data_IF_861065002365
#
_entry.id   IF_861065002365
#
_cell.length_a   1.000
_cell.length_b   1.000
_cell.length_c   1.000
_cell.angle_alpha   90.00
_cell.angle_beta   90.00
_cell.angle_gamma   90.00
#
_symmetry.space_group_name_H-M   'P 1'
#
loop_
_entity.id
_entity.type
_entity.pdbx_description
1 polymer ?
#
# COMPACT_ATOMS: atom_id res chain seq x y z
N UNK A 1 -9.86 -15.99 -0.90
CA UNK A 1 -9.05 -15.15 -1.21
C UNK A 1 -7.65 -14.75 -1.30
N UNK A 2 -7.33 -14.67 -2.90
CA UNK A 2 -6.10 -14.92 -3.16
C UNK A 2 -5.38 -13.13 -4.02
N UNK A 3 -4.60 -12.34 -3.36
CA UNK A 3 -3.92 -10.55 -3.38
C UNK A 3 -2.52 -11.19 -3.67
N UNK A 4 -1.70 -9.97 -4.54
CA UNK A 4 -0.48 -10.01 -4.94
C UNK A 4 0.05 -8.47 -3.92
N UNK A 5 1.18 -8.36 -4.14
CA UNK A 5 2.08 -7.63 -3.51
C UNK A 5 2.47 -7.12 -5.05
N UNK A 6 1.87 -5.61 -5.21
CA UNK A 6 2.53 -5.14 -6.50
C UNK A 6 3.23 -3.48 -6.22
N UNK A 7 4.21 -3.35 -7.34
CA UNK A 7 4.98 -2.01 -6.69
C UNK A 7 5.26 -1.53 -7.86
N UNK A 8 4.30 -1.10 -9.21
CA UNK A 8 4.16 -0.96 -10.47
C UNK A 8 3.10 -1.10 -11.04
N UNK A 9 2.86 -0.11 -11.86
CA UNK A 9 1.85 0.19 -13.31
C UNK A 9 1.65 -1.48 -13.47
N UNK A 10 2.86 -2.02 -13.94
CA UNK A 10 2.69 -3.31 -15.08
C UNK A 10 1.96 -4.74 -13.82
N UNK A 11 2.60 -4.47 -12.71
CA UNK A 11 1.98 -5.40 -11.75
C UNK A 11 0.71 -5.51 -11.32
N UNK A 12 -0.09 -4.17 -11.41
CA UNK A 12 -1.07 -4.05 -10.94
C UNK A 12 -2.34 -4.42 -12.45
N UNK A 13 -2.01 -3.89 -13.65
CA UNK A 13 -2.63 -4.69 -14.81
C UNK A 13 -2.45 -6.08 -14.78
N UNK A 14 -1.38 -6.91 -14.34
CA UNK A 14 -1.42 -8.27 -14.34
C UNK A 14 -2.05 -8.38 -13.36
N UNK A 15 -2.24 -8.41 -11.78
CA UNK A 15 -3.61 -8.59 -10.71
C UNK A 15 -4.62 -8.78 -11.54
N UNK A 16 -4.92 -7.72 -12.02
CA UNK A 16 -6.43 -7.53 -12.91
C UNK A 16 -6.69 -8.59 -13.73
N UNK A 17 -5.46 -8.39 -14.76
CA UNK A 17 -6.02 -10.00 -15.75
C UNK A 17 -5.54 -11.11 -15.29
N UNK A 18 -5.50 -11.46 -13.86
CA UNK A 18 -5.39 -12.81 -13.22
C UNK A 18 -6.70 -12.67 -12.27
N UNK A 19 -7.45 -11.75 -12.24
CA UNK A 19 -8.95 -11.53 -11.45
C UNK A 19 -8.56 -11.87 -10.26
N UNK A 20 -7.17 -10.89 -9.53
CA UNK A 20 -6.80 -11.44 -7.63
C UNK A 20 -7.90 -10.41 -7.32
N UNK A 21 -8.16 -10.67 -5.70
CA UNK A 21 -9.42 -10.43 -4.62
C UNK A 21 -9.11 -8.91 -4.19
N UNK A 22 -7.53 -8.81 -4.18
CA UNK A 22 -6.50 -7.59 -3.64
C UNK A 22 -5.51 -7.12 -3.73
N UNK A 23 -5.07 -6.24 -3.78
CA UNK A 23 -3.42 -6.00 -3.88
C UNK A 23 -3.07 -4.94 -2.46
N UNK A 24 -1.62 -5.20 -2.30
CA UNK A 24 -0.81 -4.27 -1.24
C UNK A 24 0.01 -3.17 -2.77
N UNK A 25 0.00 -2.47 -2.53
CA UNK A 25 0.87 -1.47 -3.34
C UNK A 25 1.92 -0.75 -2.33
N UNK A 26 3.61 -1.19 -3.02
CA UNK A 26 4.48 -0.36 -2.08
C UNK A 26 5.75 -0.24 -2.25
N UNK A 27 6.64 0.09 -2.16
CA UNK A 27 6.68 0.75 -0.75
C UNK A 27 6.64 2.13 -0.55
N UNK A 28 5.41 2.41 -0.61
CA UNK A 28 5.08 4.16 -0.02
C UNK A 28 5.74 5.36 0.66
N UNK A 29 6.27 4.76 1.61
CA UNK A 29 7.47 5.62 2.36
C UNK A 29 8.84 4.78 2.70
N UNK A 30 9.59 5.34 2.85
CA UNK A 30 11.05 4.90 3.91
C UNK A 30 10.34 3.64 4.39
N UNK A 31 11.14 2.58 4.93
CA UNK A 31 10.94 1.34 5.75
C UNK A 31 12.38 0.65 5.95
N UNK A 32 12.23 0.41 7.18
CA UNK A 32 13.33 -0.27 7.81
C UNK A 32 13.78 -1.91 7.15
N UNK A 33 13.00 -2.84 6.10
CA UNK A 33 12.61 -3.88 5.82
C UNK A 33 13.38 -3.74 4.68
N UNK A 34 13.56 -2.47 3.28
CA UNK A 34 14.38 -2.45 2.36
C UNK A 34 14.74 -0.53 2.38
N UNK A 35 15.36 -0.16 3.25
CA UNK A 35 15.94 1.07 3.27
C UNK A 35 16.61 1.70 2.17
N UNK A 36 17.20 1.07 1.32
CA UNK A 36 17.68 1.71 -0.17
C UNK A 36 16.55 1.39 -1.05
N UNK A 37 15.38 0.66 -0.74
CA UNK A 37 14.34 1.05 -1.90
C UNK A 37 13.77 2.06 -2.48
N UNK A 38 13.82 2.47 -3.51
CA UNK A 38 12.79 4.00 -3.80
C UNK A 38 11.13 3.81 -3.63
N UNK A 39 11.24 4.76 -3.25
CA UNK A 39 9.42 4.91 -2.49
C UNK A 39 8.71 5.45 -3.90
N UNK A 40 7.35 5.00 -3.51
CA UNK A 40 6.46 5.71 -4.92
C UNK A 40 6.09 6.91 -4.20
N UNK A 41 5.40 7.11 -2.82
CA UNK A 41 5.37 8.73 -2.43
C UNK A 41 3.63 8.51 -2.76
N UNK A 42 2.95 9.13 -2.07
CA UNK A 42 1.58 9.63 -2.04
C UNK A 42 0.73 10.24 -3.12
N UNK A 43 1.44 10.91 -4.10
CA UNK A 43 1.50 11.41 -5.36
C UNK A 43 1.19 10.46 -6.73
N UNK A 44 2.42 9.16 -6.73
CA UNK A 44 2.99 8.30 -7.79
C UNK A 44 1.60 7.04 -7.39
N UNK A 45 1.59 7.26 -6.09
CA UNK A 45 0.43 5.97 -5.78
C UNK A 45 -0.99 6.52 -6.37
N UNK A 46 -1.81 7.83 -5.87
CA UNK A 46 -2.54 8.13 -6.20
C UNK A 46 -2.69 8.03 -8.03
N UNK A 47 -2.15 8.46 -8.51
CA UNK A 47 -1.96 8.34 -10.26
C UNK A 47 -2.31 6.84 -10.55
N UNK A 48 -1.00 5.48 -9.92
CA UNK A 48 -1.35 4.32 -10.10
C UNK A 48 -2.86 3.84 -9.95
N UNK A 49 -3.79 4.88 -9.00
CA UNK A 49 -4.74 3.83 -8.93
C UNK A 49 -6.24 4.90 -9.46
N UNK A 50 -5.75 5.79 -9.92
CA UNK A 50 -6.93 6.57 -10.48
C UNK A 50 -7.93 6.00 -11.66
N UNK A 51 -7.68 4.37 -11.65
CA UNK A 51 -8.84 3.96 -12.76
C UNK A 51 -8.68 2.22 -12.48
N UNK A 52 -8.23 2.14 -11.49
CA UNK A 52 -7.77 0.75 -10.68
C UNK A 52 -8.74 0.01 -10.02
N UNK A 53 -9.23 -1.03 -10.89
CA UNK A 53 -10.60 -1.99 -10.47
C UNK A 53 -11.06 -2.75 -8.93
N UNK A 54 -9.44 -2.63 -8.59
CA UNK A 54 -9.30 -3.97 -7.55
C UNK A 54 -9.08 -2.92 -6.15
N UNK A 55 -9.26 -3.57 -4.70
CA UNK A 55 -8.89 -3.36 -3.90
C UNK A 55 -7.56 -3.28 -3.56
N UNK A 56 -7.44 -2.05 -2.93
CA UNK A 56 -5.45 -1.65 -2.54
C UNK A 56 -5.16 -1.29 -1.24
N UNK A 57 -4.36 -1.77 -0.85
CA UNK A 57 -4.15 -1.44 0.67
C UNK A 57 -2.38 -0.99 0.54
N UNK A 58 -2.65 0.27 1.29
CA UNK A 58 -1.21 0.60 1.16
C UNK A 58 0.00 0.24 2.05
N UNK A 59 1.35 -0.14 1.56
CA UNK A 59 2.17 -0.62 2.34
C UNK A 59 3.33 -0.06 2.27
N UNK A 60 4.12 -0.40 3.72
CA UNK A 60 5.60 0.46 3.33
C UNK A 60 5.72 1.36 3.54
N UNK A 61 6.25 1.89 5.48
CA UNK A 61 6.40 2.49 6.11
C UNK A 61 5.41 3.24 6.72
N UNK A 62 4.34 2.59 6.65
CA UNK A 62 2.86 3.19 7.48
C UNK A 62 2.72 3.03 8.82
N UNK A 63 1.63 3.90 8.97
CA UNK A 63 1.61 3.84 10.54
C UNK A 63 0.18 4.39 10.66
N UNK A 64 -0.58 4.07 11.85
CA UNK A 64 -1.91 3.88 12.20
C UNK A 64 -2.95 5.46 11.77
N UNK A 65 -1.98 6.21 11.93
CA UNK A 65 -2.42 7.76 11.26
C UNK A 65 -2.30 7.82 9.79
N UNK A 66 -1.55 6.80 9.14
CA UNK A 66 -1.86 7.61 8.02
C UNK A 66 -2.88 6.78 6.89
N UNK A 67 -3.97 6.56 8.02
CA UNK A 67 -5.27 5.71 7.26
C UNK A 67 -5.89 6.90 6.14
N UNK A 68 -6.31 7.43 6.64
CA UNK A 68 -6.95 8.81 6.39
C UNK A 68 -6.20 9.76 5.00
N UNK A 69 -5.26 9.76 5.11
CA UNK A 69 -4.13 9.68 3.98
C UNK A 69 -4.23 8.98 2.52
N UNK A 70 -4.55 7.35 2.86
CA UNK A 70 -4.48 6.69 2.35
C UNK A 70 -5.55 6.26 1.24
N UNK A 71 -6.65 6.58 2.00
CA UNK A 71 -7.89 6.52 0.91
C UNK A 71 -7.66 7.96 0.22
N UNK A 72 -7.57 8.90 1.12
CA UNK A 72 -7.77 10.22 0.26
C UNK A 72 -6.86 9.76 -1.19
N UNK A 73 -5.68 9.09 -1.34
CA UNK A 73 -5.03 8.84 -2.10
C UNK A 73 -5.59 7.44 -2.70
N UNK A 74 -7.08 6.99 -2.37
CA UNK A 74 -7.46 5.93 -3.31
C UNK A 74 -7.45 4.62 -2.78
N UNK A 75 -6.31 4.31 -1.20
CA UNK A 75 -6.38 3.33 -0.62
C UNK A 75 -8.03 2.68 -0.42
N UNK A 76 -7.98 1.76 -0.12
CA UNK A 76 -9.30 0.99 0.35
C UNK A 76 -8.74 0.63 2.05
N UNK A 77 -7.38 0.74 2.44
CA UNK A 77 -7.18 1.04 3.74
C UNK A 77 -5.23 0.71 3.74
N UNK A 78 -4.94 0.07 5.03
CA UNK A 78 -3.27 0.14 4.96
C UNK A 78 -2.90 -1.02 5.23
N UNK A 79 -2.34 -1.55 4.83
CA UNK A 79 -1.53 -2.98 5.55
C UNK A 79 0.21 -2.75 6.61
N UNK A 80 0.15 -3.22 7.49
CA UNK A 80 1.17 -2.61 8.55
C UNK A 80 1.64 -3.78 9.31
N UNK A 81 3.37 -3.55 9.40
CA UNK A 81 3.88 -5.04 9.94
C UNK A 81 4.27 -4.25 11.37
N UNK A 82 5.48 -3.31 11.79
CA UNK A 82 5.68 -2.38 12.90
C UNK A 82 4.86 -2.26 14.02
N UNK A 83 4.52 -0.97 13.17
CA UNK A 83 3.83 -0.25 13.74
C UNK A 83 2.37 -0.73 14.22
N UNK A 84 1.82 -1.82 14.13
CA UNK A 84 0.71 -2.48 14.98
C UNK A 84 1.10 -3.15 15.73
N UNK A 85 2.28 -3.22 16.20
CA UNK A 85 3.06 -3.69 17.59
C UNK A 85 3.09 -2.36 18.11
N UNK A 86 3.61 -1.64 18.05
CA UNK A 86 3.79 -0.16 18.76
C UNK A 86 2.32 0.94 19.32
N UNK A 87 1.61 0.40 18.19
CA UNK A 87 0.60 1.21 18.59
C UNK A 87 -0.46 1.10 19.99
N UNK A 88 0.01 0.00 21.14
CA UNK A 88 -0.24 -0.65 22.19
C UNK A 88 0.18 0.11 23.20
N UNK A 89 1.18 0.70 23.54
CA UNK A 89 2.04 1.46 24.36
C UNK A 89 1.76 2.72 24.72
N UNK A 90 0.56 2.52 25.47
CA UNK A 90 0.31 3.28 26.77
C UNK A 90 0.97 3.46 27.97
N UNK A 91 1.45 3.81 28.38
CA UNK A 91 1.86 3.86 29.68
C UNK A 91 1.09 5.00 30.35
#
# INVERSE_FOLDING_TARGET
>A
MCGAACHNNAELEKAVALGLDYVTLSPISQTRSHPEAETLGWVKFSELLSDYPIPVYALGGMQMDDLDTARQHGAHGLAMQRAVWSANQTL
#
